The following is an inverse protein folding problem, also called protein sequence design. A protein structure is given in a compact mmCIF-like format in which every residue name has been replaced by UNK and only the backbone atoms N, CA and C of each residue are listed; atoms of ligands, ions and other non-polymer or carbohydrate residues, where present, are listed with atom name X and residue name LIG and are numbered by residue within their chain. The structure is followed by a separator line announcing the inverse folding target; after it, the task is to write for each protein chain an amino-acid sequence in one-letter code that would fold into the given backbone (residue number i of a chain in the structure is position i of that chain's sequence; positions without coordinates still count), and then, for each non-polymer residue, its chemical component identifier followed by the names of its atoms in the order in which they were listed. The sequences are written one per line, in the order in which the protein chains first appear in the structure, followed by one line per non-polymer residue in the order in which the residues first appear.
data_IF_098226350685
#
_entry.id   IF_098226350685
#
_cell.length_a   1.000
_cell.length_b   1.000
_cell.length_c   1.000
_cell.angle_alpha   90.00
_cell.angle_beta   90.00
_cell.angle_gamma   90.00
#
_symmetry.space_group_name_H-M   'P 1'
#
loop_
_entity.id
_entity.type
_entity.pdbx_description
1 polymer ?
#
# COMPACT_ATOMS: atom_id res chain seq x y z
N UNK A 1 5.54 58.77 26.10
CA UNK A 1 7.27 58.68 25.65
C UNK A 1 7.16 57.04 25.22
N UNK A 2 7.06 57.43 23.48
CA UNK A 2 6.91 56.55 22.45
C UNK A 2 7.95 56.40 22.30
N UNK A 3 8.69 55.29 21.81
CA UNK A 3 10.02 54.56 21.22
C UNK A 3 9.76 54.03 19.95
N UNK A 4 9.79 54.66 18.94
CA UNK A 4 9.87 54.25 17.44
C UNK A 4 11.02 53.52 17.20
N UNK A 5 10.40 51.97 17.10
CA UNK A 5 11.90 51.26 16.46
C UNK A 5 11.75 50.95 14.82
N UNK A 6 12.83 51.67 14.39
CA UNK A 6 12.89 51.71 12.41
C UNK A 6 13.32 50.09 12.29
N UNK A 7 12.42 49.65 11.00
CA UNK A 7 13.09 48.19 10.34
C UNK A 7 13.80 49.17 9.53
N UNK A 8 15.22 48.19 9.26
CA UNK A 8 15.98 48.77 7.96
C UNK A 8 15.53 47.41 7.41
N UNK A 9 15.59 47.47 5.94
CA UNK A 9 15.36 46.41 4.63
C UNK A 9 16.66 46.56 4.20
N UNK A 10 17.44 45.70 4.35
CA UNK A 10 18.38 45.40 3.37
C UNK A 10 18.06 44.89 1.91
N UNK A 11 17.93 45.21 1.02
CA UNK A 11 17.76 45.10 -0.59
C UNK A 11 19.55 44.40 -0.75
N UNK A 12 19.15 42.84 -1.48
CA UNK A 12 20.93 42.70 -1.97
C UNK A 12 20.22 42.70 -3.34
N UNK A 13 20.95 43.03 -4.42
CA UNK A 13 20.69 43.40 -5.85
C UNK A 13 22.00 42.18 -6.23
N UNK A 14 21.33 40.98 -7.04
CA UNK A 14 21.99 40.30 -7.56
C UNK A 14 22.21 40.19 -9.21
N UNK A 15 23.06 40.64 -9.56
CA UNK A 15 22.91 41.09 -11.15
C UNK A 15 22.88 39.92 -12.16
N UNK A 16 22.00 39.31 -13.13
CA UNK A 16 22.28 38.84 -14.25
C UNK A 16 23.30 38.66 -15.42
N UNK A 17 24.15 38.30 -15.29
CA UNK A 17 25.40 37.74 -16.31
C UNK A 17 24.63 37.26 -17.24
N UNK A 18 24.21 37.39 -18.56
CA UNK A 18 24.13 36.63 -20.09
C UNK A 18 25.01 36.39 -20.84
N UNK A 19 25.49 35.06 -21.00
CA UNK A 19 26.15 34.82 -21.75
C UNK A 19 25.80 34.13 -23.04
N UNK A 20 25.38 35.09 -24.03
CA UNK A 20 25.22 34.34 -25.88
C UNK A 20 26.60 33.75 -26.03
N UNK A 21 25.88 32.57 -26.89
CA UNK A 21 27.19 32.49 -27.91
C UNK A 21 25.94 31.30 -28.81
N UNK A 22 25.96 32.24 -30.38
CA UNK A 22 25.53 31.68 -31.43
C UNK A 22 26.72 30.83 -32.34
N UNK A 23 26.43 30.18 -32.86
CA UNK A 23 27.21 29.13 -33.73
C UNK A 23 25.67 28.83 -35.03
N UNK A 24 26.51 28.94 -35.94
CA UNK A 24 25.74 28.96 -37.59
C UNK A 24 25.81 26.92 -38.13
N UNK A 25 24.75 26.86 -38.86
CA UNK A 25 24.70 25.72 -39.27
C UNK A 25 25.45 25.36 -40.50
N UNK A 26 26.04 24.52 -40.56
CA UNK A 26 26.67 23.54 -42.11
C UNK A 26 25.96 22.90 -42.54
N UNK A 27 25.43 22.76 -44.05
CA UNK A 27 24.94 21.99 -44.63
C UNK A 27 25.40 20.81 -45.34
N UNK A 28 24.93 20.10 -45.79
CA UNK A 28 25.03 18.79 -46.93
C UNK A 28 26.11 17.55 -46.05
N UNK A 29 25.08 16.41 -46.42
CA UNK A 29 25.45 14.80 -46.70
C UNK A 29 23.92 13.89 -46.92
N UNK A 30 23.98 14.02 -48.41
CA UNK A 30 23.08 13.02 -48.79
C UNK A 30 23.21 11.64 -48.56
N UNK A 31 21.81 10.93 -48.26
CA UNK A 31 21.47 9.57 -48.02
C UNK A 31 22.22 8.67 -48.95
N UNK A 32 22.07 7.24 -49.03
CA UNK A 32 21.74 6.19 -49.38
C UNK A 32 20.70 5.61 -48.87
N UNK A 33 19.79 4.80 -49.63
CA UNK A 33 18.65 4.02 -49.17
C UNK A 33 19.51 2.50 -49.52
N UNK A 34 19.51 1.73 -48.79
CA UNK A 34 19.96 0.09 -49.03
C UNK A 34 18.23 -0.71 -49.65
N UNK A 35 18.56 -1.09 -51.10
CA UNK A 35 18.02 -1.44 -51.76
C UNK A 35 17.73 -2.83 -50.84
N UNK A 36 16.12 -3.49 -50.91
CA UNK A 36 16.04 -4.64 -50.73
C UNK A 36 16.17 -5.72 -51.69
N UNK A 37 17.04 -6.83 -51.92
CA UNK A 37 17.14 -7.72 -52.59
C UNK A 37 15.96 -9.14 -52.00
N UNK A 38 15.21 -9.88 -52.93
CA UNK A 38 14.41 -10.79 -52.48
C UNK A 38 15.37 -11.75 -52.21
N UNK A 39 14.72 -12.76 -51.32
CA UNK A 39 15.22 -14.37 -51.33
C UNK A 39 14.29 -14.80 -52.34
N UNK A 40 14.77 -16.03 -52.70
CA UNK A 40 14.76 -16.94 -53.27
C UNK A 40 13.76 -17.72 -53.32
N UNK A 41 12.51 -17.97 -53.35
CA UNK A 41 11.43 -19.20 -52.74
C UNK A 41 12.08 -20.70 -53.25
N UNK A 42 12.05 -21.70 -51.98
CA UNK A 42 12.30 -23.14 -52.07
C UNK A 42 11.18 -24.18 -52.24
N UNK A 43 11.00 -24.37 -53.43
CA UNK A 43 9.88 -25.53 -53.36
C UNK A 43 10.23 -26.73 -52.68
N UNK A 44 8.77 -27.35 -51.80
CA UNK A 44 9.33 -28.40 -50.76
C UNK A 44 9.30 -29.90 -52.03
N UNK A 45 10.25 -30.41 -52.28
CA UNK A 45 10.57 -32.04 -53.19
C UNK A 45 9.83 -32.30 -51.90
N UNK A 46 8.75 -33.60 -52.83
CA UNK A 46 8.10 -34.42 -51.50
C UNK A 46 9.27 -35.84 -52.21
N UNK A 47 9.74 -36.61 -51.25
CA UNK A 47 10.26 -37.76 -50.63
C UNK A 47 9.17 -38.81 -50.63
N UNK A 48 9.55 -40.10 -50.79
CA UNK A 48 8.33 -41.46 -50.28
C UNK A 48 8.77 -42.11 -49.18
N UNK A 49 7.23 -42.41 -48.70
CA UNK A 49 7.44 -42.98 -47.50
C UNK A 49 7.92 -44.79 -47.79
N UNK A 50 8.48 -44.79 -46.91
CA UNK A 50 8.65 -46.33 -46.22
C UNK A 50 7.94 -46.59 -45.43
N UNK A 51 7.03 -47.91 -45.70
CA UNK A 51 6.04 -48.48 -44.92
C UNK A 51 7.18 -49.55 -43.85
N UNK A 52 7.48 -49.49 -43.17
CA UNK A 52 7.91 -49.80 -41.97
C UNK A 52 6.47 -50.70 -40.59
N UNK A 53 6.63 -51.93 -40.92
CA UNK A 53 5.54 -52.81 -40.11
C UNK A 53 6.60 -52.74 -38.88
N UNK A 54 6.08 -52.33 -37.81
CA UNK A 54 7.26 -52.20 -36.55
C UNK A 54 5.76 -52.85 -35.38
N UNK A 55 6.11 -53.98 -34.85
CA UNK A 55 5.46 -54.46 -33.64
C UNK A 55 5.95 -54.04 -32.49
N UNK A 56 4.38 -53.49 -32.01
CA UNK A 56 4.60 -53.22 -30.61
C UNK A 56 4.60 -53.57 -29.49
N UNK A 57 5.88 -53.43 -28.37
CA UNK A 57 6.08 -53.90 -27.35
C UNK A 57 5.00 -53.04 -26.47
N UNK A 58 4.48 -54.35 -25.79
CA UNK A 58 3.88 -53.81 -24.81
C UNK A 58 4.04 -53.58 -23.58
N UNK A 59 4.07 -52.17 -23.37
CA UNK A 59 4.62 -51.55 -22.28
C UNK A 59 3.82 -51.33 -20.89
N UNK A 60 3.59 -51.98 -20.02
CA UNK A 60 3.17 -51.90 -18.70
C UNK A 60 3.66 -50.39 -18.60
N UNK A 61 2.29 -49.93 -17.74
CA UNK A 61 1.41 -48.25 -17.19
C UNK A 61 2.45 -48.41 -15.97
N UNK A 62 3.88 -47.73 -16.17
CA UNK A 62 4.98 -47.19 -15.53
C UNK A 62 4.09 -46.33 -14.65
N UNK A 63 3.60 -46.96 -13.16
CA UNK A 63 2.98 -45.58 -12.51
C UNK A 63 3.57 -44.67 -11.78
N UNK A 64 3.26 -42.97 -12.07
CA UNK A 64 4.58 -42.07 -12.43
C UNK A 64 4.21 -41.54 -10.35
N UNK A 65 5.41 -41.69 -10.24
CA UNK A 65 5.30 -41.39 -8.56
C UNK A 65 4.66 -39.85 -8.23
N UNK A 66 3.62 -40.60 -7.08
CA UNK A 66 3.07 -39.37 -6.38
C UNK A 66 3.49 -38.23 -6.19
N UNK A 67 3.33 -36.92 -6.16
CA UNK A 67 3.65 -35.75 -6.03
C UNK A 67 3.94 -35.57 -4.51
N UNK A 68 5.24 -35.20 -4.09
CA UNK A 68 5.71 -35.25 -2.52
C UNK A 68 4.40 -34.35 -1.59
N UNK A 69 4.57 -35.17 -0.43
CA UNK A 69 3.22 -34.57 0.37
C UNK A 69 3.61 -33.35 1.16
N UNK A 70 2.65 -32.23 1.01
CA UNK A 70 2.98 -30.88 1.53
C UNK A 70 3.82 -31.03 2.26
N UNK A 71 4.75 -30.50 2.54
CA UNK A 71 5.98 -30.10 3.61
C UNK A 71 4.94 -29.58 4.96
N UNK A 72 5.19 -30.57 6.30
CA UNK A 72 4.16 -30.11 7.19
C UNK A 72 4.89 -28.29 7.34
N UNK A 73 3.07 -27.78 7.68
CA UNK A 73 3.27 -26.38 8.17
C UNK A 73 4.25 -26.12 9.87
N UNK A 74 4.97 -25.06 9.47
CA UNK A 74 5.64 -24.85 10.96
C UNK A 74 5.08 -24.85 12.21
N UNK A 75 4.71 -25.27 13.27
CA UNK A 75 4.14 -25.36 14.99
C UNK A 75 3.16 -23.95 14.70
N UNK A 76 2.02 -23.76 14.90
CA UNK A 76 1.61 -22.51 15.12
C UNK A 76 2.43 -22.29 16.56
N UNK A 77 3.14 -21.06 16.80
CA UNK A 77 3.50 -20.90 18.04
C UNK A 77 2.73 -20.59 19.07
N UNK A 78 2.19 -21.24 20.04
CA UNK A 78 1.51 -21.26 20.86
C UNK A 78 1.07 -20.02 21.65
N UNK A 79 0.76 -19.06 20.98
CA UNK A 79 0.49 -17.64 21.56
C UNK A 79 -0.78 -17.82 22.70
N UNK A 80 -0.54 -17.28 24.20
CA UNK A 80 -1.56 -16.93 24.99
C UNK A 80 -2.54 -16.63 24.26
N UNK A 81 -3.77 -16.56 24.57
CA UNK A 81 -4.79 -15.86 23.95
C UNK A 81 -5.13 -13.81 24.50
N UNK A 82 -5.28 -13.51 23.84
CA UNK A 82 -5.65 -12.02 24.36
C UNK A 82 -6.65 -11.50 24.83
N UNK A 83 -6.61 -11.19 26.11
CA UNK A 83 -7.95 -10.61 26.92
C UNK A 83 -8.18 -9.09 26.27
N UNK A 84 -9.39 -9.30 25.67
CA UNK A 84 -9.53 -7.83 25.57
C UNK A 84 -11.43 -7.43 26.32
N UNK A 85 -10.77 -7.32 27.58
CA UNK A 85 -12.26 -6.54 27.94
C UNK A 85 -12.08 -5.43 28.67
N UNK A 86 -13.20 -4.83 28.83
CA UNK A 86 -13.15 -3.12 29.94
C UNK A 86 -13.17 -1.73 29.19
N UNK A 87 -14.06 -0.92 29.65
CA UNK A 87 -14.42 -0.15 28.55
C UNK A 87 -13.83 1.37 29.78
N UNK A 88 -12.92 2.04 29.41
CA UNK A 88 -11.91 3.60 30.22
C UNK A 88 -12.43 4.70 29.19
N UNK A 89 -13.38 5.77 29.49
CA UNK A 89 -13.26 6.62 28.71
C UNK A 89 -12.33 7.96 28.82
N UNK A 90 -12.20 8.08 27.39
CA UNK A 90 -10.93 9.01 27.17
C UNK A 90 -11.58 10.70 27.03
N UNK A 91 -10.72 11.41 27.62
CA UNK A 91 -10.73 12.73 28.13
C UNK A 91 -10.22 13.53 26.95
N UNK A 92 -9.42 12.89 25.98
CA UNK A 92 -8.47 13.67 24.97
C UNK A 92 -9.38 14.55 24.52
N UNK A 93 -8.93 15.72 23.63
CA UNK A 93 -9.80 16.02 23.10
C UNK A 93 -9.73 15.04 21.49
N UNK A 94 -10.58 15.17 20.68
CA UNK A 94 -10.62 14.43 18.92
C UNK A 94 -9.65 15.18 18.34
N UNK A 95 -8.82 13.98 17.51
CA UNK A 95 -7.89 14.13 16.62
C UNK A 95 -8.76 15.15 15.43
N UNK A 96 -7.99 16.29 14.68
CA UNK A 96 -8.19 17.31 13.55
C UNK A 96 -7.56 17.69 12.81
N UNK A 97 -7.84 17.76 11.88
CA UNK A 97 -6.96 18.76 10.81
C UNK A 97 -6.63 18.03 9.33
N UNK A 98 -6.04 18.70 8.75
CA UNK A 98 -5.81 18.02 7.02
C UNK A 98 -4.40 17.19 7.13
N UNK A 99 -4.12 16.40 6.18
CA UNK A 99 -2.82 15.82 5.96
C UNK A 99 -2.27 16.53 4.66
N UNK A 100 -1.46 16.30 4.09
CA UNK A 100 -0.68 16.46 2.99
C UNK A 100 -1.68 16.33 1.90
N UNK A 101 -1.53 17.20 0.89
CA UNK A 101 -2.53 17.56 -0.40
C UNK A 101 -3.99 17.47 -0.37
N UNK A 102 -4.19 17.34 1.40
CA UNK A 102 -5.60 17.43 1.93
C UNK A 102 -6.04 16.30 1.99
N UNK A 103 -5.27 15.09 2.18
CA UNK A 103 -5.53 13.99 2.69
C UNK A 103 -6.36 13.47 4.11
N UNK A 104 -7.32 13.25 4.66
CA UNK A 104 -7.52 12.91 5.85
C UNK A 104 -6.80 12.00 7.15
N UNK A 105 -6.52 13.06 8.52
CA UNK A 105 -5.63 12.55 9.36
C UNK A 105 -6.51 11.68 10.59
N UNK A 106 -7.77 12.02 10.17
CA UNK A 106 -8.66 11.41 11.38
C UNK A 106 -9.74 10.64 11.01
N UNK A 107 -10.57 10.14 11.73
CA UNK A 107 -11.61 8.73 11.33
C UNK A 107 -13.42 10.14 11.01
N UNK A 108 -12.99 10.87 11.53
CA UNK A 108 -14.29 12.62 11.41
C UNK A 108 -15.37 12.15 12.83
N UNK A 109 -14.61 11.05 13.91
CA UNK A 109 -15.58 10.64 14.90
C UNK A 109 -14.90 10.54 15.97
N UNK A 110 -15.14 10.11 17.27
CA UNK A 110 -14.33 9.81 18.36
C UNK A 110 -13.57 8.73 18.11
N UNK A 111 -13.98 7.59 17.34
CA UNK A 111 -13.50 6.11 17.47
C UNK A 111 -12.49 6.02 16.69
N UNK A 112 -11.69 5.38 17.16
CA UNK A 112 -10.16 5.10 16.63
C UNK A 112 -9.99 4.17 15.54
N UNK A 113 -9.26 4.15 14.10
CA UNK A 113 -8.91 3.43 12.99
C UNK A 113 -7.50 2.59 13.32
N UNK A 114 -7.73 1.35 13.26
CA UNK A 114 -6.73 1.16 13.57
C UNK A 114 -5.99 0.60 11.71
N UNK A 115 -4.76 0.83 11.09
CA UNK A 115 -4.72 0.87 9.75
C UNK A 115 -3.16 -0.01 9.09
N UNK A 116 -3.51 -0.70 8.92
CA UNK A 116 -1.51 -1.61 8.54
C UNK A 116 -1.26 -1.41 6.86
N UNK A 117 -0.15 -0.90 6.63
CA UNK A 117 0.50 -0.75 5.37
C UNK A 117 1.24 -2.37 5.03
N UNK A 118 1.51 -1.75 3.38
CA UNK A 118 2.39 -2.80 3.04
C UNK A 118 2.45 -4.16 2.94
N UNK A 119 1.02 -4.45 3.42
CA UNK A 119 0.81 -6.60 3.09
C UNK A 119 0.05 -6.49 2.07
N UNK A 120 -0.41 -7.41 1.13
CA UNK A 120 -0.54 -8.61 2.20
C UNK A 120 0.93 -9.33 2.89
N UNK A 121 1.25 -9.65 3.88
CA UNK A 121 2.21 -10.54 3.79
C UNK A 121 2.06 -12.27 4.35
N UNK A 122 2.31 -13.22 3.51
CA UNK A 122 1.99 -13.96 4.22
C UNK A 122 2.59 -15.13 5.15
N UNK A 123 3.22 -14.77 6.02
CA UNK A 123 3.99 -14.31 7.38
C UNK A 123 3.34 -14.03 8.56
N UNK A 124 2.98 -12.67 8.44
CA UNK A 124 2.95 -11.22 9.27
C UNK A 124 1.08 -10.93 9.34
N UNK A 125 0.70 -10.92 8.14
CA UNK A 125 -0.67 -10.56 7.56
C UNK A 125 -1.58 -11.58 8.36
N UNK A 126 -1.38 -12.71 8.63
CA UNK A 126 -2.58 -14.02 9.30
C UNK A 126 -2.01 -13.87 10.79
N UNK A 127 -1.35 -12.99 11.53
CA UNK A 127 -0.88 -12.96 12.88
C UNK A 127 -1.43 -12.34 13.15
N UNK A 128 -1.50 -10.68 12.55
CA UNK A 128 -2.55 -9.70 12.89
C UNK A 128 -3.66 -9.77 13.02
N UNK A 129 -4.50 -10.33 11.88
CA UNK A 129 -5.70 -10.91 11.60
C UNK A 129 -6.33 -11.91 12.74
N UNK A 130 -4.92 -12.49 13.19
CA UNK A 130 -5.72 -13.70 14.60
C UNK A 130 -5.48 -12.86 15.48
N UNK A 131 -5.01 -11.89 15.63
CA UNK A 131 -4.62 -11.07 16.83
C UNK A 131 -5.99 -10.33 16.74
N UNK A 132 -6.66 -9.50 15.91
CA UNK A 132 -7.72 -8.88 16.04
C UNK A 132 -9.19 -9.59 16.22
N UNK A 133 -8.98 -10.63 15.30
CA UNK A 133 -10.63 -11.48 15.69
C UNK A 133 -10.56 -11.78 17.10
N UNK A 134 -9.20 -12.22 17.63
CA UNK A 134 -9.53 -12.47 19.30
C UNK A 134 -9.82 -11.74 19.96
N UNK A 135 -9.77 -10.33 19.94
CA UNK A 135 -10.40 -9.20 20.21
C UNK A 135 -11.63 -8.16 19.50
N UNK A 136 -12.33 -9.06 18.68
CA UNK A 136 -13.39 -8.75 17.81
C UNK A 136 -12.93 -7.10 17.27
N UNK A 137 -11.82 -6.96 17.00
CA UNK A 137 -11.49 -5.55 16.27
C UNK A 137 -11.25 -5.55 14.67
N UNK A 138 -11.74 -4.17 13.77
CA UNK A 138 -12.48 -4.54 12.54
C UNK A 138 -10.74 -3.44 12.57
N UNK A 139 -10.11 -3.69 11.11
CA UNK A 139 -8.97 -3.19 10.73
C UNK A 139 -9.10 -2.49 9.12
N UNK A 140 -8.04 -1.76 9.11
CA UNK A 140 -8.05 -1.29 6.99
C UNK A 140 -6.94 -1.18 6.94
N UNK A 141 -6.56 -2.38 5.71
CA UNK A 141 -5.28 -2.78 5.36
C UNK A 141 -5.17 -2.18 4.25
N UNK A 142 -3.48 -1.05 4.31
CA UNK A 142 -3.98 -0.31 2.40
C UNK A 142 -2.70 -1.32 2.19
N UNK A 143 -3.13 -2.02 1.07
CA UNK A 143 -2.85 -3.35 0.38
C UNK A 143 -1.55 -2.85 -1.06
N UNK A 144 -0.51 -3.67 -1.21
CA UNK A 144 0.12 -3.24 -2.16
C UNK A 144 0.07 -3.99 -3.27
N UNK A 145 -0.54 -3.37 -4.43
CA UNK A 145 -1.02 -4.89 -5.30
C UNK A 145 -0.41 -5.52 -6.26
N UNK A 146 1.18 -5.65 -6.40
CA UNK A 146 2.08 -6.83 -6.60
C UNK A 146 1.55 -8.09 -5.55
N UNK A 147 1.82 -7.46 -4.14
CA UNK A 147 1.35 -8.12 -2.92
C UNK A 147 -0.17 -8.71 -3.19
N UNK A 148 -0.92 -8.16 -3.18
CA UNK A 148 -2.09 -8.77 -3.51
C UNK A 148 -2.44 -9.68 -4.52
N UNK A 149 -1.64 -9.33 -5.53
CA UNK A 149 -1.67 -10.46 -6.84
C UNK A 149 -1.02 -11.81 -6.32
N UNK A 150 0.26 -11.36 -5.34
CA UNK A 150 0.77 -12.60 -4.93
C UNK A 150 0.42 -13.48 -4.18
N UNK A 151 -0.57 -13.13 -2.84
CA UNK A 151 -1.29 -13.34 -2.15
C UNK A 151 -2.94 -13.07 -2.17
N UNK A 152 -3.34 -13.80 -3.28
CA UNK A 152 -5.08 -13.14 -3.37
C UNK A 152 -5.94 -13.76 -2.09
N UNK A 153 -5.65 -14.98 -1.68
CA UNK A 153 -6.07 -15.75 -0.37
C UNK A 153 -6.26 -14.51 1.00
N UNK A 154 -5.04 -13.70 1.24
CA UNK A 154 -5.04 -12.92 2.01
C UNK A 154 -5.96 -11.97 2.03
N UNK A 155 -6.21 -11.47 0.73
CA UNK A 155 -6.84 -10.36 0.72
C UNK A 155 -8.90 -10.65 0.73
N UNK A 156 -8.74 -12.18 0.19
CA UNK A 156 -10.30 -12.72 0.60
C UNK A 156 -10.53 -12.89 1.98
N UNK A 157 -9.21 -13.13 2.43
CA UNK A 157 -9.19 -13.32 4.42
C UNK A 157 -9.57 -11.66 5.12
N UNK A 158 -9.21 -10.72 4.48
CA UNK A 158 -8.79 -9.28 5.60
C UNK A 158 -10.43 -9.10 4.99
N UNK A 159 -11.11 -9.41 3.47
CA UNK A 159 -12.58 -8.88 3.25
C UNK A 159 -13.53 -9.87 4.09
N UNK A 160 -13.74 -10.91 4.36
CA UNK A 160 -13.89 -12.48 4.75
C UNK A 160 -14.27 -12.09 6.15
N UNK A 161 -13.28 -11.24 7.14
CA UNK A 161 -13.25 -10.63 8.41
C UNK A 161 -13.81 -9.57 8.54
N UNK A 162 -14.27 -9.16 7.59
CA UNK A 162 -14.80 -7.69 7.55
C UNK A 162 -13.97 -6.53 8.10
N UNK A 163 -12.83 -6.56 7.43
CA UNK A 163 -12.20 -5.20 7.08
C UNK A 163 -11.99 -4.66 6.39
N UNK A 164 -11.72 -3.23 6.49
CA UNK A 164 -11.56 -2.45 5.01
C UNK A 164 -10.44 -2.73 3.94
N UNK A 165 -10.24 -2.68 3.11
CA UNK A 165 -9.25 -2.92 2.27
C UNK A 165 -9.14 -1.46 1.66
N UNK A 166 -8.09 -1.03 1.21
CA UNK A 166 -7.41 -0.13 0.85
C UNK A 166 -6.57 -0.03 0.03
N UNK A 167 -6.11 0.78 -1.30
CA UNK A 167 -4.86 0.84 -1.76
C UNK A 167 -3.89 1.31 -1.67
N UNK A 168 -3.00 0.69 -1.67
CA UNK A 168 -1.36 1.55 -1.47
C UNK A 168 -0.59 1.38 -2.61
N UNK A 169 -1.04 1.96 -3.41
CA UNK A 169 -0.14 1.33 -4.83
C UNK A 169 -0.01 0.23 -5.28
N UNK A 170 0.81 0.37 -6.75
CA UNK A 170 1.08 -1.01 -7.33
C UNK A 170 2.24 -1.60 -7.04
N UNK A 171 3.41 -0.76 -6.63
CA UNK A 171 4.82 -0.67 -6.66
C UNK A 171 5.22 -0.17 -4.91
N UNK A 172 4.57 0.35 -4.49
CA UNK A 172 4.89 1.31 -3.48
C UNK A 172 6.06 2.64 -3.77
N UNK A 173 5.85 2.99 -4.75
CA UNK A 173 6.71 4.00 -5.21
C UNK A 173 6.83 5.08 -4.61
N UNK A 174 7.73 5.65 -4.04
CA UNK A 174 7.74 6.96 -2.76
C UNK A 174 8.06 8.32 -3.98
N UNK A 175 7.82 8.06 -5.22
CA UNK A 175 8.03 9.28 -6.52
C UNK A 175 6.63 8.58 -7.14
N UNK A 176 5.91 8.17 -7.11
CA UNK A 176 3.85 7.89 -7.45
C UNK A 176 3.84 9.47 -7.62
N UNK A 177 3.51 10.27 -7.00
CA UNK A 177 3.26 11.66 -6.58
C UNK A 177 3.50 12.53 -8.46
N UNK A 178 4.84 12.44 -8.13
CA UNK A 178 6.13 12.78 -9.44
C UNK A 178 5.58 12.45 -10.70
N UNK A 179 4.77 11.40 -10.97
CA UNK A 179 4.50 10.29 -12.43
C UNK A 179 3.12 11.48 -12.95
N UNK A 180 3.44 11.08 -14.50
CA UNK A 180 1.97 11.70 -14.99
C UNK A 180 1.09 11.24 -14.28
N UNK A 181 -0.26 11.83 -15.07
CA UNK A 181 -1.56 11.27 -14.26
C UNK A 181 -1.91 10.07 -14.88
N UNK A 182 -2.05 9.47 -16.06
CA UNK A 182 -2.21 8.26 -16.19
C UNK A 182 -1.39 7.20 -15.98
N UNK A 183 -0.04 7.49 -15.61
CA UNK A 183 0.57 6.61 -14.84
C UNK A 183 0.28 6.17 -13.68
N UNK A 184 -0.01 7.58 -12.64
CA UNK A 184 -0.68 7.38 -11.43
C UNK A 184 -2.22 6.22 -11.12
N UNK A 185 -3.11 7.28 -12.58
CA UNK A 185 -4.49 6.30 -12.65
C UNK A 185 -4.04 5.02 -12.60
N UNK A 186 -3.60 4.96 -14.03
CA UNK A 186 -3.41 2.66 -14.13
C UNK A 186 -2.59 1.92 -12.84
N UNK A 187 -1.77 2.69 -12.39
CA UNK A 187 -1.16 1.92 -10.84
C UNK A 187 -1.93 1.99 -9.87
N UNK A 188 -3.08 2.87 -9.67
CA UNK A 188 -3.84 2.65 -8.80
C UNK A 188 -5.18 1.95 -9.30
N UNK A 189 -5.67 1.65 -10.39
CA UNK A 189 -6.39 0.61 -11.18
C UNK A 189 -5.79 -0.28 -11.31
N UNK A 190 -4.67 -0.75 -11.56
CA UNK A 190 -4.14 -2.16 -11.38
C UNK A 190 -4.50 -2.47 -10.00
N UNK A 191 -4.15 -1.54 -8.81
CA UNK A 191 -4.25 -2.57 -7.17
C UNK A 191 -5.62 -2.59 -7.29
N UNK A 192 -6.22 -1.45 -7.64
CA UNK A 192 -8.11 -1.87 -7.10
C UNK A 192 -8.50 -3.47 -7.97
N UNK A 193 -8.30 -3.72 -8.72
CA UNK A 193 -8.09 -4.85 -10.07
C UNK A 193 -7.86 -5.85 -9.30
N UNK A 194 -6.58 -5.89 -8.78
CA UNK A 194 -5.92 -7.15 -7.73
C UNK A 194 -7.39 -7.42 -6.98
N UNK A 195 -7.29 -6.58 -5.88
CA UNK A 195 -8.25 -6.26 -4.78
C UNK A 195 -9.51 -6.99 -4.96
N UNK A 196 -10.04 -6.33 -6.36
CA UNK A 196 -11.73 -6.67 -6.56
C UNK A 196 -11.59 -8.44 -7.24
N UNK A 197 -10.49 -8.82 -7.70
CA UNK A 197 -10.07 -10.13 -8.33
C UNK A 197 -10.81 -11.03 -6.75
N UNK A 198 -9.48 -10.86 -6.01
CA UNK A 198 -9.32 -11.58 -4.80
C UNK A 198 -10.73 -11.56 -4.06
N UNK A 199 -11.41 -10.34 -4.06
CA UNK A 199 -12.59 -9.97 -3.00
C UNK A 199 -13.64 -9.34 -3.58
N UNK A 200 -14.45 -9.81 -4.56
CA UNK A 200 -15.64 -10.09 -5.33
C UNK A 200 -16.38 -8.92 -4.50
N UNK A 201 -17.12 -8.16 -4.92
CA UNK A 201 -18.11 -7.64 -4.22
C UNK A 201 -17.44 -6.74 -2.66
N UNK A 202 -16.48 -6.44 -2.56
CA UNK A 202 -15.38 -5.50 -1.75
C UNK A 202 -15.55 -3.69 -2.27
N UNK A 203 -15.54 -3.05 -1.69
CA UNK A 203 -15.31 -1.67 -1.86
C UNK A 203 -14.13 -1.68 -1.77
N UNK A 204 -12.79 -0.65 -2.40
CA UNK A 204 -11.92 0.07 -2.40
C UNK A 204 -11.81 1.07 -2.09
N UNK A 205 -12.81 1.75 -0.75
CA UNK A 205 -12.77 3.70 -0.61
C UNK A 205 -11.71 4.20 -0.11
N UNK A 206 -10.54 3.59 -0.06
CA UNK A 206 -9.27 4.46 0.33
C UNK A 206 -8.30 4.39 -0.47
N UNK A 207 -7.35 4.93 -0.61
CA UNK A 207 -6.10 5.26 -0.86
C UNK A 207 -5.30 5.96 0.01
N UNK A 208 -4.21 5.09 0.08
CA UNK A 208 -3.11 5.80 0.78
C UNK A 208 -1.37 5.84 0.10
N UNK A 209 -0.81 6.69 0.19
CA UNK A 209 -0.01 7.20 -0.75
C UNK A 209 1.55 6.29 -0.14
N UNK A 210 2.34 5.63 -0.86
CA UNK A 210 3.72 5.16 -0.70
C UNK A 210 4.53 6.53 0.46
N UNK A 211 4.67 6.04 1.61
CA UNK A 211 5.56 7.05 2.58
C UNK A 211 4.73 8.35 2.92
N UNK A 212 3.37 8.30 2.73
CA UNK A 212 2.35 9.68 2.70
C UNK A 212 3.01 10.60 1.86
N UNK A 213 3.28 10.34 0.74
CA UNK A 213 4.15 11.79 -0.23
C UNK A 213 2.32 12.11 -1.10
N UNK A 214 2.01 12.83 -0.84
CA UNK A 214 0.60 12.79 -0.93
C UNK A 214 1.12 14.66 -1.95
N UNK A 215 0.04 14.90 -2.74
CA UNK A 215 -0.02 15.78 -3.27
C UNK A 215 -1.09 16.41 -4.09
N UNK A 216 -1.84 17.39 -3.99
CA UNK A 216 -3.24 17.22 -4.42
C UNK A 216 -3.80 16.97 -5.72
N UNK A 217 -2.75 16.63 -6.89
CA UNK A 217 -3.09 16.02 -7.65
C UNK A 217 -3.37 14.53 -7.54
N UNK A 218 -1.97 13.93 -7.02
CA UNK A 218 -2.49 12.60 -6.40
C UNK A 218 -4.05 12.40 -5.69
N UNK A 219 -4.64 13.47 -4.96
CA UNK A 219 -5.75 13.15 -3.89
C UNK A 219 -7.05 13.28 -5.22
N UNK A 220 -6.52 14.19 -6.25
CA UNK A 220 -7.82 14.31 -6.95
C UNK A 220 -7.83 13.03 -7.72
N UNK A 221 -6.78 12.36 -7.81
CA UNK A 221 -6.80 11.69 -8.96
C UNK A 221 -7.28 10.15 -8.37
N UNK A 222 -7.05 9.96 -7.24
CA UNK A 222 -7.50 8.71 -6.17
C UNK A 222 -9.12 9.06 -6.22
N UNK A 223 -9.44 10.50 -5.71
CA UNK A 223 -11.01 10.46 -5.50
C UNK A 223 -12.00 10.55 -6.69
N UNK A 224 -11.64 10.79 -8.64
CA UNK A 224 -11.66 10.26 -9.78
C UNK A 224 -11.64 8.97 -9.84
N UNK A 225 -11.01 8.26 -8.87
CA UNK A 225 -10.99 6.73 -9.02
C UNK A 225 -12.45 5.88 -7.62
N UNK A 226 -12.87 6.98 -7.22
CA UNK A 226 -13.99 7.02 -6.04
C UNK A 226 -13.21 6.47 -4.61
N UNK A 227 -11.95 6.66 -4.46
CA UNK A 227 -11.17 6.92 -3.16
C UNK A 227 -11.19 7.90 -2.71
N UNK A 228 -11.21 7.85 -1.00
CA UNK A 228 -10.62 8.60 -0.27
C UNK A 228 -9.19 8.61 0.42
N UNK A 229 -8.41 9.60 0.27
CA UNK A 229 -7.20 9.82 0.42
C UNK A 229 -6.91 9.57 2.10
N UNK A 230 -6.57 8.71 2.78
CA UNK A 230 -6.05 8.75 4.28
C UNK A 230 -4.76 8.81 4.51
N UNK A 231 -4.16 9.84 5.51
CA UNK A 231 -2.86 10.04 6.25
C UNK A 231 -2.90 9.40 7.36
N UNK A 232 -2.30 9.78 8.60
CA UNK A 232 -2.70 8.89 9.72
C UNK A 232 -2.27 10.40 10.93
N UNK A 233 -2.88 10.18 12.12
CA UNK A 233 -2.95 10.94 13.15
C UNK A 233 -1.76 10.64 14.12
N UNK A 234 -1.47 9.67 14.18
CA UNK A 234 -0.41 8.57 14.83
C UNK A 234 0.53 8.11 14.09
N UNK A 235 1.34 8.19 14.38
CA UNK A 235 3.04 7.39 13.83
C UNK A 235 4.03 5.82 14.52
N UNK A 236 4.21 5.33 14.77
CA UNK A 236 4.69 4.71 15.99
C UNK A 236 6.14 4.30 15.41
N UNK A 237 5.81 4.62 14.41
CA UNK A 237 7.63 4.05 13.33
C UNK A 237 8.31 3.37 13.20
N UNK A 238 7.11 2.26 13.53
CA UNK A 238 7.62 0.55 13.62
C UNK A 238 8.37 0.40 11.89
N UNK A 239 8.60 1.01 11.23
CA UNK A 239 9.16 0.70 9.63
C UNK A 239 10.83 1.01 10.26
N UNK A 240 11.16 2.04 11.16
CA UNK A 240 12.60 2.59 11.18
C UNK A 240 13.21 2.20 12.06
N UNK A 241 13.22 0.55 11.90
CA UNK A 241 13.86 -0.32 12.58
C UNK A 241 15.81 0.65 13.03
N UNK A 242 16.27 1.16 11.95
CA UNK A 242 17.98 1.22 11.72
C UNK A 242 17.52 2.79 13.14
N UNK A 243 16.75 3.66 13.48
CA UNK A 243 16.75 3.97 14.68
C UNK A 243 16.64 3.70 16.03
N UNK A 244 15.10 2.71 15.65
CA UNK A 244 14.79 1.97 16.91
C UNK A 244 15.10 0.71 17.66
N UNK A 245 15.73 0.11 16.66
CA UNK A 245 16.29 -0.81 16.90
C UNK A 245 15.36 -2.01 16.27
N UNK A 246 15.49 -3.13 17.03
CA UNK A 246 14.18 -4.78 16.47
C UNK A 246 14.49 -5.30 18.15
N UNK A 247 13.25 -6.22 18.03
CA UNK A 247 12.61 -7.05 19.09
C UNK A 247 11.88 -6.37 19.99
N UNK A 248 12.77 -6.44 21.01
CA UNK A 248 12.11 -6.09 22.60
C UNK A 248 11.84 -4.66 22.13
N UNK A 249 12.83 -4.05 21.69
CA UNK A 249 13.13 -2.32 21.91
C UNK A 249 12.47 -1.75 21.13
N UNK A 250 11.85 -2.46 19.77
CA UNK A 250 11.13 -1.99 18.68
C UNK A 250 9.64 -1.82 19.21
N UNK A 251 9.28 -3.20 20.13
CA UNK A 251 7.79 -3.49 20.59
C UNK A 251 7.68 -2.34 21.77
N UNK A 252 8.52 -2.06 22.36
CA UNK A 252 8.26 -0.93 23.15
C UNK A 252 8.03 -0.07 23.11
N UNK A 253 8.82 0.52 21.71
CA UNK A 253 8.78 1.32 21.45
C UNK A 253 7.40 2.19 20.57
N UNK A 254 7.06 0.92 19.76
CA UNK A 254 5.61 0.96 19.24
C UNK A 254 4.58 0.84 19.79
N UNK A 255 4.25 0.61 21.48
CA UNK A 255 3.68 0.12 22.62
C UNK A 255 3.58 1.87 23.25
N UNK A 256 4.91 2.54 23.65
CA UNK A 256 4.63 3.69 23.95
C UNK A 256 4.48 4.67 23.32
N UNK A 257 4.19 4.84 21.67
CA UNK A 257 4.17 5.60 20.96
C UNK A 257 3.04 5.83 20.39
N UNK A 258 1.88 4.37 20.55
CA UNK A 258 1.12 4.32 20.38
C UNK A 258 0.58 5.21 21.70
N UNK A 259 0.39 4.84 22.41
CA UNK A 259 -0.52 5.23 23.91
C UNK A 259 0.05 6.65 24.28
N UNK A 260 1.33 7.14 24.06
CA UNK A 260 1.01 8.75 24.36
C UNK A 260 0.45 9.51 23.31
N UNK A 261 0.34 9.01 21.60
CA UNK A 261 0.06 9.65 20.60
C UNK A 261 -1.60 9.40 20.51
N UNK A 262 -2.12 8.22 20.88
CA UNK A 262 -3.42 7.99 20.54
C UNK A 262 -4.37 8.86 21.03
N UNK A 263 -5.41 9.54 20.70
CA UNK A 263 -6.89 10.25 21.17
C UNK A 263 -7.93 9.27 20.16
N UNK A 264 -9.43 10.01 20.71
CA UNK A 264 -10.33 9.89 19.85
C UNK A 264 -10.15 10.44 18.74
N UNK A 265 -10.74 9.68 17.88
CA UNK A 265 -10.65 10.38 15.73
C UNK A 265 -9.20 9.55 15.26
N UNK A 266 -8.61 9.24 16.10
CA UNK A 266 -7.08 8.92 15.26
C UNK A 266 -7.29 7.81 14.26
N UNK A 267 -6.11 8.51 13.38
CA UNK A 267 -6.31 7.21 12.30
C UNK A 267 -4.41 6.93 12.77
N UNK A 268 -4.52 5.55 12.96
CA UNK A 268 -3.21 5.07 13.56
C UNK A 268 -2.29 3.97 12.51
N UNK A 269 -1.17 4.31 11.82
CA UNK A 269 -0.31 3.76 11.15
C UNK A 269 0.31 2.60 12.11
N UNK A 270 0.10 1.69 11.14
CA UNK A 270 1.31 0.81 11.32
C UNK A 270 1.21 -0.34 10.25
N UNK A 271 2.66 -0.91 10.27
CA UNK A 271 2.94 -1.48 9.00
C UNK A 271 2.84 -3.65 9.07
N UNK A 272 2.15 -4.54 8.69
CA UNK A 272 2.22 -5.82 8.57
C UNK A 272 3.17 -6.79 7.68
N UNK A 273 3.68 -5.56 6.18
CA UNK A 273 5.12 -6.45 5.82
C UNK A 273 6.06 -6.42 6.30
N UNK A 274 6.36 -7.71 6.59
CA UNK A 274 7.84 -8.11 7.20
C UNK A 274 8.12 -6.80 8.66
N UNK A 275 6.67 -7.24 9.57
CA UNK A 275 7.20 -6.06 10.64
C UNK A 275 6.64 -7.07 12.19
N UNK A 276 7.50 -8.43 12.23
CA UNK A 276 7.02 -9.08 13.56
C UNK A 276 7.06 -8.12 14.48
N UNK A 277 8.04 -7.28 15.22
CA UNK A 277 7.72 -6.18 16.21
C UNK A 277 6.30 -5.59 16.26
N UNK A 278 5.70 -4.82 14.82
CA UNK A 278 4.20 -4.38 15.32
C UNK A 278 3.41 -5.28 15.77
N UNK A 279 3.69 -6.76 14.66
CA UNK A 279 2.56 -7.57 16.05
C UNK A 279 2.55 -8.41 16.90
N UNK A 280 3.74 -7.81 17.50
CA UNK A 280 4.03 -8.57 19.29
C UNK A 280 3.62 -7.36 19.64
N UNK A 281 3.81 -6.13 19.65
CA UNK A 281 3.45 -4.69 19.68
C UNK A 281 1.58 -5.03 20.24
N UNK A 282 0.93 -5.43 19.19
CA UNK A 282 -0.41 -5.56 18.92
C UNK A 282 -1.00 -6.00 20.05
N UNK A 283 -0.23 -7.05 20.60
CA UNK A 283 -0.84 -8.16 21.32
C UNK A 283 -0.84 -7.48 22.98
N UNK A 284 -0.16 -6.57 23.48
CA UNK A 284 -0.37 -5.36 24.41
C UNK A 284 -1.50 -4.28 23.84
N UNK A 285 -1.06 -3.88 22.83
CA UNK A 285 -2.07 -2.44 22.26
C UNK A 285 -3.55 -2.69 22.29
N UNK A 286 -3.89 -3.62 21.34
CA UNK A 286 -5.32 -4.12 21.23
C UNK A 286 -6.18 -4.25 22.66
N UNK A 287 -5.92 -4.90 23.46
CA UNK A 287 -6.55 -5.07 25.25
C UNK A 287 -6.65 -3.37 25.56
N UNK A 288 -5.19 -2.63 25.52
CA UNK A 288 -5.18 -1.19 25.58
C UNK A 288 -6.19 -0.29 25.01
N UNK A 289 -6.23 -0.58 23.97
CA UNK A 289 -6.50 0.50 23.00
C UNK A 289 -8.46 0.34 22.83
N UNK A 290 -8.59 -1.12 23.45
CA UNK A 290 -10.33 -1.80 22.97
C UNK A 290 -10.81 -0.84 24.39
N UNK A 291 -9.87 -1.05 25.88
CA UNK A 291 -10.64 -0.65 26.81
C UNK A 291 -10.44 1.04 26.99
N UNK A 292 -10.10 1.62 26.31
CA UNK A 292 -10.24 3.28 26.01
C UNK A 292 -10.78 3.80 24.83
N UNK A 293 -10.88 2.96 23.71
CA UNK A 293 -11.24 3.75 22.53
C UNK A 293 -12.78 2.49 21.80
N UNK A 294 -13.73 2.99 21.53
CA UNK A 294 -14.48 2.16 20.31
C UNK A 294 -13.16 2.20 19.20
N UNK A 295 -13.08 0.76 18.69
CA UNK A 295 -12.03 0.54 17.64
C UNK A 295 -12.91 0.34 16.18
N UNK A 296 -12.82 1.08 14.99
CA UNK A 296 -13.06 0.38 14.07
C UNK A 296 -12.29 -0.03 12.41
N UNK A 297 -12.68 -0.10 12.08
CA UNK A 297 -12.38 -0.10 10.09
C UNK A 297 -12.72 1.18 9.77
N UNK A 298 -12.17 2.01 9.33
CA UNK A 298 -12.51 3.38 8.19
C UNK A 298 -14.36 2.59 7.48
N UNK A 299 -14.96 3.44 7.60
CA UNK A 299 -16.40 2.97 7.00
C UNK A 299 -15.97 3.16 5.26
N UNK A 300 -16.62 2.08 4.59
CA UNK A 300 -16.96 2.20 3.17
C UNK A 300 -17.88 3.27 3.12
N UNK A 301 -17.56 4.42 3.31
CA UNK A 301 -18.36 6.15 2.89
C UNK A 301 -18.15 5.90 1.43
N UNK A 302 -19.22 6.88 0.62
CA UNK A 302 -18.55 7.23 -0.74
C UNK A 302 -17.90 8.48 -0.34
N UNK A 303 -16.71 8.86 -1.62
CA UNK A 303 -15.98 9.84 -1.03
C UNK A 303 -16.51 11.27 -0.52
N UNK A 304 -16.12 11.55 0.12
CA UNK A 304 -16.97 13.45 0.26
C UNK A 304 -16.80 13.96 -0.93
N UNK A 305 -17.68 14.89 -1.05
CA UNK A 305 -17.09 15.50 -2.84
C UNK A 305 -16.12 16.88 -2.52
N UNK A 306 -15.00 16.78 -3.65
CA UNK A 306 -14.25 17.77 -3.62
C UNK A 306 -14.47 18.96 -2.88
N UNK A 307 -13.66 19.94 -1.90
CA UNK A 307 -13.86 21.54 -1.88
C UNK A 307 -14.05 21.54 -3.50
N UNK A 308 -15.19 22.65 -3.31
CA UNK A 308 -15.77 23.08 -4.45
C UNK A 308 -16.57 22.35 -5.33
N UNK A 309 -17.37 21.01 -5.23
CA UNK A 309 -18.02 20.61 -6.27
C UNK A 309 -18.90 21.01 -5.57
N UNK A 310 -20.10 21.50 -6.94
CA UNK A 310 -21.64 21.63 -6.64
C UNK A 310 -22.51 20.40 -5.74
N UNK A 311 -23.33 20.57 -4.82
CA UNK A 311 -23.97 19.54 -4.40
C UNK A 311 -24.81 18.73 -5.21
N UNK A 312 -25.44 17.66 -5.05
CA UNK A 312 -26.02 17.09 -6.55
C UNK A 312 -27.52 17.62 -6.32
#
# INVERSE_FOLDING_TARGET
MQRRIAVVAVFVMIALAACASASKPSAGGTTPTPTSSPAPAVTPTAAPSPSMSMSVPSVSPTVAPAPPAPKPAPPAASTKPISCTGEIAQTRPVASGTGPGGSLVSTGSPAVALTFDDGPDPINTPKILDELKQCGVKATFCVVGFRARDNPEMITRIAAEGHTLCNHSWQHLFDLAKRDDAYIRKDLENTNKMILRAAPGARVAYFRAPGGNFTTKLVKIASELGMNSIYWHVDPRDWESAKFGKGTVMVNHIIAAVERDVRPGSIVLSHDNGKPDTIVAYRTLLPWLKARYTLIALPDAPPSPAPGAPLP
#
